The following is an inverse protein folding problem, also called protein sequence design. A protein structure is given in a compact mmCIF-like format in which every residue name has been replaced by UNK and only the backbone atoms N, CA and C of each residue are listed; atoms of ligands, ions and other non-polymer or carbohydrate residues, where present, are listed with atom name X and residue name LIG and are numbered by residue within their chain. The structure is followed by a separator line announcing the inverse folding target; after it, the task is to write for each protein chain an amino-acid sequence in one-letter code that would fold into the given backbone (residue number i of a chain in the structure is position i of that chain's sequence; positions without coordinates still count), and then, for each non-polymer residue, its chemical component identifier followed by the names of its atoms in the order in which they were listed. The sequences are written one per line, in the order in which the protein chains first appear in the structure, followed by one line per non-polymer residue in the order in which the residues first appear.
data_IF_575108332354
#
_entry.id   IF_575108332354
#
_cell.length_a   1.000
_cell.length_b   1.000
_cell.length_c   1.000
_cell.angle_alpha   90.00
_cell.angle_beta   90.00
_cell.angle_gamma   90.00
#
_symmetry.space_group_name_H-M   'P 1'
#
loop_
_entity.id
_entity.type
_entity.pdbx_description
1 polymer ?
#
# COMPACT_ATOMS: atom_id res chain seq x y z
N UNK A 1 26.50 -13.52 2.43
CA UNK A 1 24.66 -13.23 2.17
C UNK A 1 24.47 -13.48 2.73
N UNK A 2 24.34 -14.40 3.67
CA UNK A 2 23.22 -14.93 4.66
C UNK A 2 23.32 -14.15 6.22
N UNK A 3 24.23 -13.83 6.62
CA UNK A 3 24.90 -13.84 7.86
C UNK A 3 24.16 -12.03 8.21
N UNK A 4 23.80 -11.10 7.64
CA UNK A 4 23.04 -9.66 7.81
C UNK A 4 21.58 -10.21 7.50
N UNK A 5 21.00 -10.84 6.54
CA UNK A 5 19.95 -10.63 5.90
C UNK A 5 19.06 -11.54 7.40
N UNK A 6 19.65 -12.36 7.84
CA UNK A 6 19.54 -13.71 8.66
C UNK A 6 19.01 -13.02 10.06
N UNK A 7 20.23 -11.82 10.43
CA UNK A 7 20.02 -11.17 11.82
C UNK A 7 18.76 -9.90 11.48
N UNK A 8 19.12 -9.74 10.44
CA UNK A 8 17.67 -8.22 10.38
C UNK A 8 16.95 -8.81 9.96
N UNK A 9 16.37 -10.33 10.04
CA UNK A 9 15.26 -10.68 10.12
C UNK A 9 14.66 -11.62 11.49
N UNK A 10 16.38 -12.14 11.93
CA UNK A 10 15.80 -12.20 13.41
C UNK A 10 15.09 -11.27 13.83
N UNK A 11 15.99 -10.07 14.14
CA UNK A 11 15.95 -8.54 14.41
C UNK A 11 14.12 -8.17 14.18
N UNK A 12 13.87 -8.31 13.40
CA UNK A 12 12.50 -7.36 12.54
C UNK A 12 11.78 -8.36 13.89
N UNK A 13 11.66 -10.37 13.46
CA UNK A 13 10.92 -11.05 14.41
C UNK A 13 10.54 -10.69 16.34
N UNK A 14 11.45 -10.72 16.04
CA UNK A 14 11.81 -10.46 17.74
C UNK A 14 10.82 -8.78 18.11
N UNK A 15 11.17 -7.75 17.08
CA UNK A 15 10.97 -6.60 17.58
C UNK A 15 9.15 -6.85 17.15
N UNK A 16 8.36 -7.60 16.39
CA UNK A 16 7.21 -7.43 16.23
C UNK A 16 6.67 -8.54 17.14
N UNK A 17 7.01 -9.41 17.91
CA UNK A 17 6.94 -10.49 18.93
C UNK A 17 6.98 -9.58 20.19
N UNK A 18 8.01 -8.20 20.23
CA UNK A 18 7.66 -7.55 21.50
C UNK A 18 6.52 -6.66 20.91
N UNK A 19 6.05 -6.08 20.05
CA UNK A 19 5.20 -5.23 20.43
C UNK A 19 4.08 -6.04 20.30
N UNK A 20 3.67 -7.43 19.81
CA UNK A 20 2.60 -8.19 19.97
C UNK A 20 2.51 -8.56 21.42
N UNK A 21 3.32 -8.80 21.87
CA UNK A 21 2.81 -9.22 23.15
C UNK A 21 2.20 -7.47 24.22
N UNK A 22 2.92 -6.74 23.92
CA UNK A 22 2.31 -5.41 24.48
C UNK A 22 1.18 -5.01 24.13
N UNK A 23 0.62 -5.04 22.81
CA UNK A 23 -0.65 -5.31 22.04
C UNK A 23 -1.69 -6.34 22.68
N UNK A 24 -1.42 -7.16 22.76
CA UNK A 24 -2.07 -8.15 23.41
C UNK A 24 -2.88 -7.18 25.17
N UNK A 25 -0.99 -7.47 26.02
CA UNK A 25 -1.42 -7.19 27.54
C UNK A 25 -2.40 -5.59 27.50
N UNK A 26 -2.04 -4.79 26.73
CA UNK A 26 -2.31 -3.02 26.60
C UNK A 26 -3.72 -3.50 26.09
N UNK A 27 -4.41 -4.39 25.30
CA UNK A 27 -5.59 -4.57 24.63
C UNK A 27 -5.51 -3.45 23.76
N UNK A 28 -4.52 -2.97 22.91
CA UNK A 28 -4.54 -1.91 22.01
C UNK A 28 -4.04 -1.75 20.98
N UNK A 29 -4.56 -1.97 19.71
CA UNK A 29 -3.90 -2.03 18.61
C UNK A 29 -3.64 -0.96 17.61
N UNK A 30 -3.33 0.12 18.80
CA UNK A 30 -2.98 1.67 18.08
C UNK A 30 -1.43 1.24 18.03
N UNK A 31 -0.55 0.54 18.50
CA UNK A 31 1.00 0.25 18.51
C UNK A 31 1.41 -0.66 17.45
N UNK A 32 0.26 -0.93 16.29
CA UNK A 32 0.66 -1.68 15.00
C UNK A 32 1.58 -0.71 13.78
N UNK A 33 1.12 0.12 13.64
CA UNK A 33 1.08 0.87 12.59
C UNK A 33 2.37 1.86 13.08
N UNK A 34 2.75 2.26 14.51
CA UNK A 34 3.80 2.58 15.61
C UNK A 34 5.37 1.73 14.85
N UNK A 35 4.92 0.54 15.50
CA UNK A 35 5.67 -0.89 15.47
C UNK A 35 6.20 -0.74 13.90
N UNK A 36 5.13 -1.00 12.74
CA UNK A 36 5.96 -1.01 11.50
C UNK A 36 7.05 0.13 11.26
N UNK A 37 6.32 1.46 10.90
CA UNK A 37 7.22 2.43 10.50
C UNK A 37 8.75 2.51 11.83
N UNK A 38 8.58 2.47 13.05
CA UNK A 38 10.07 2.33 14.17
C UNK A 38 11.15 1.20 13.43
N UNK A 39 10.03 0.13 13.43
CA UNK A 39 11.02 -1.06 13.09
C UNK A 39 11.74 -0.69 11.56
N UNK A 40 11.05 -0.30 10.16
CA UNK A 40 11.76 -0.01 9.36
C UNK A 40 13.18 1.07 9.81
N UNK A 41 12.41 2.13 10.89
CA UNK A 41 13.77 3.24 10.71
C UNK A 41 15.06 2.69 11.58
N UNK A 42 14.49 1.32 12.82
CA UNK A 42 15.58 0.99 13.21
C UNK A 42 16.20 0.00 12.88
N UNK A 43 15.55 -0.86 11.52
CA UNK A 43 16.51 -1.74 10.44
C UNK A 43 17.15 -1.26 10.07
N UNK A 44 17.34 0.25 9.08
CA UNK A 44 18.15 0.66 8.34
C UNK A 44 19.08 1.41 8.93
N UNK A 45 18.77 1.79 10.27
CA UNK A 45 20.08 2.13 10.92
C UNK A 45 21.19 1.39 11.64
N UNK A 46 20.34 0.27 12.45
CA UNK A 46 21.32 -1.28 12.74
C UNK A 46 21.80 -1.43 11.75
N UNK A 47 21.30 -2.06 10.00
CA UNK A 47 22.57 -2.14 9.35
C UNK A 47 23.31 -1.21 8.41
N UNK A 48 23.41 0.13 8.84
CA UNK A 48 24.19 1.28 8.37
C UNK A 48 25.17 0.95 9.64
N UNK A 49 24.97 1.02 11.22
CA UNK A 49 25.42 0.52 11.99
C UNK A 49 26.72 -0.35 12.20
N UNK A 50 26.32 -1.29 11.76
CA UNK A 50 27.23 -2.74 11.59
C UNK A 50 27.63 -2.83 10.59
N UNK A 51 27.74 -1.70 9.46
CA UNK A 51 29.06 -1.71 8.76
C UNK A 51 29.79 -1.04 8.83
N UNK A 52 31.26 -1.65 8.52
CA UNK A 52 32.82 -0.83 8.67
C UNK A 52 32.88 0.61 7.82
N UNK A 53 32.30 -0.48 6.57
CA UNK A 53 32.87 0.42 5.42
C UNK A 53 31.09 1.07 4.81
N UNK A 54 30.75 2.87 5.89
CA UNK A 54 29.62 3.09 5.64
C UNK A 54 29.62 4.54 4.51
N UNK A 55 29.57 3.33 3.44
CA UNK A 55 30.03 4.12 1.73
C UNK A 55 28.44 5.72 2.35
N UNK A 56 28.83 6.48 1.39
CA UNK A 56 28.34 7.56 0.99
C UNK A 56 26.54 7.11 0.69
N UNK A 57 26.57 6.47 -0.05
CA UNK A 57 25.37 5.16 -0.76
C UNK A 57 24.95 5.01 -0.05
N UNK A 58 25.13 4.05 1.33
CA UNK A 58 24.00 3.27 2.40
C UNK A 58 24.04 4.55 3.61
N UNK A 59 24.59 5.44 3.48
CA UNK A 59 23.85 6.60 4.58
C UNK A 59 22.81 7.32 4.06
N UNK A 60 23.00 7.74 2.78
CA UNK A 60 21.89 8.18 2.02
C UNK A 60 21.00 7.17 2.45
N UNK A 61 20.97 5.87 1.64
CA UNK A 61 19.69 5.30 1.79
C UNK A 61 18.82 5.01 2.99
N UNK A 62 19.61 4.34 3.84
CA UNK A 62 19.00 5.02 5.57
C UNK A 62 18.90 6.14 6.17
N UNK A 63 18.95 6.70 5.27
CA UNK A 63 18.20 8.64 5.42
C UNK A 63 16.99 8.33 4.71
N UNK A 64 16.64 8.11 3.38
CA UNK A 64 15.67 7.82 2.66
C UNK A 64 14.70 6.93 3.23
N UNK A 65 15.24 5.97 3.84
CA UNK A 65 14.03 4.87 4.51
C UNK A 65 13.78 5.65 5.61
N UNK A 66 14.41 5.79 6.60
CA UNK A 66 14.27 6.96 7.74
C UNK A 66 13.61 7.94 7.88
N UNK A 67 13.30 8.99 6.82
CA UNK A 67 12.42 9.82 6.71
C UNK A 67 10.89 9.65 5.42
N UNK A 68 11.35 8.62 5.14
CA UNK A 68 9.96 7.89 4.29
C UNK A 68 9.20 7.37 5.52
N UNK A 69 10.25 6.14 6.88
CA UNK A 69 9.39 5.74 7.58
C UNK A 69 8.72 6.86 8.93
N UNK A 70 9.52 7.61 9.28
CA UNK A 70 9.16 8.89 10.22
C UNK A 70 7.94 8.99 9.43
N UNK A 71 7.68 9.92 8.63
CA UNK A 71 6.52 10.75 7.61
C UNK A 71 5.63 9.00 7.82
N UNK A 72 5.90 8.14 7.44
CA UNK A 72 4.33 6.97 7.50
C UNK A 72 3.81 7.10 8.88
N UNK A 73 4.97 6.89 10.00
CA UNK A 73 4.29 6.53 11.32
C UNK A 73 3.98 7.78 11.92
N UNK A 74 3.90 9.10 11.74
CA UNK A 74 3.66 10.41 12.20
C UNK A 74 2.29 10.34 12.07
N UNK A 75 2.16 10.43 10.31
CA UNK A 75 0.95 10.29 9.17
C UNK A 75 -0.32 9.30 10.15
N UNK A 76 -0.03 8.07 10.43
CA UNK A 76 -0.46 7.34 10.84
C UNK A 76 -1.22 7.14 12.28
N UNK A 77 -0.17 7.68 13.59
CA UNK A 77 -0.64 8.63 14.48
C UNK A 77 -1.38 9.20 14.49
N UNK A 78 -1.07 10.41 13.91
CA UNK A 78 -2.16 11.15 13.72
C UNK A 78 -3.60 10.97 13.44
N UNK A 79 -3.65 10.00 12.44
CA UNK A 79 -5.31 9.25 11.92
C UNK A 79 -5.23 8.63 12.82
N UNK A 80 -4.80 7.77 13.30
CA UNK A 80 -5.33 7.22 15.13
C UNK A 80 -5.72 8.24 15.81
N UNK A 81 -5.47 9.04 16.35
CA UNK A 81 -5.35 9.75 17.24
C UNK A 81 -6.52 10.68 16.92
N UNK A 82 -7.19 10.84 15.24
CA UNK A 82 -8.02 11.74 15.32
C UNK A 82 -9.71 10.77 14.86
N UNK A 83 -9.36 9.48 14.38
CA UNK A 83 -10.58 8.74 14.30
C UNK A 83 -10.27 7.60 15.23
N UNK A 84 -10.66 7.13 16.35
CA UNK A 84 -10.64 6.39 17.13
C UNK A 84 -10.99 5.14 17.59
N UNK A 85 -11.64 4.82 16.41
CA UNK A 85 -12.67 3.49 15.78
C UNK A 85 -11.59 2.79 14.98
N UNK A 86 -11.04 1.79 14.49
CA UNK A 86 -10.57 1.59 13.22
C UNK A 86 -11.34 0.07 13.31
N UNK A 87 -12.71 -0.01 12.53
CA UNK A 87 -13.50 -1.29 12.77
C UNK A 87 -12.25 -2.78 12.23
N UNK A 88 -11.75 -2.57 11.31
CA UNK A 88 -10.88 -3.90 10.97
C UNK A 88 -10.47 -4.31 12.44
N UNK A 89 -9.89 -3.42 13.54
CA UNK A 89 -9.10 -3.99 15.03
C UNK A 89 -10.19 -4.95 15.65
N UNK A 90 -11.20 -4.50 15.87
CA UNK A 90 -12.33 -5.25 16.30
C UNK A 90 -12.77 -7.29 16.05
N UNK A 91 -12.21 -6.90 14.63
CA UNK A 91 -11.99 -8.50 14.35
C UNK A 91 -11.23 -9.00 14.36
N UNK A 92 -9.89 -8.17 15.03
CA UNK A 92 -8.66 -9.11 15.34
C UNK A 92 -8.43 -9.60 16.73
N UNK A 93 -9.42 -8.95 17.59
CA UNK A 93 -9.06 -9.34 18.88
C UNK A 93 -9.74 -10.45 19.26
N UNK A 94 -10.57 -11.03 18.17
CA UNK A 94 -11.62 -12.50 18.17
C UNK A 94 -10.44 -13.70 17.99
N UNK A 95 -9.46 -13.71 17.32
CA UNK A 95 -8.61 -14.81 17.03
C UNK A 95 -7.25 -14.09 17.31
N UNK A 96 -6.44 -14.76 18.68
CA UNK A 96 -4.73 -14.64 18.73
C UNK A 96 -4.14 -14.96 17.66
N UNK A 97 -4.53 -15.72 17.18
CA UNK A 97 -4.18 -16.27 15.64
C UNK A 97 -4.12 -15.85 14.81
N UNK A 98 -5.17 -14.93 14.37
CA UNK A 98 -5.18 -13.44 13.36
C UNK A 98 -4.31 -12.98 13.74
N UNK A 99 -4.33 -12.24 15.19
CA UNK A 99 -3.18 -11.11 15.12
C UNK A 99 -2.25 -11.67 15.05
N UNK A 100 -1.17 -12.72 15.91
CA UNK A 100 -0.18 -12.93 15.62
C UNK A 100 0.61 -13.10 14.22
N UNK A 101 -0.28 -13.36 13.17
CA UNK A 101 -0.58 -13.82 11.52
C UNK A 101 0.08 -12.57 11.14
N UNK A 102 -0.68 -11.51 11.65
CA UNK A 102 -0.76 -10.04 10.59
C UNK A 102 1.02 -9.57 11.53
N UNK A 103 1.14 -9.42 12.69
CA UNK A 103 2.22 -9.52 12.90
C UNK A 103 3.63 -10.13 12.28
N UNK A 104 3.58 -11.30 11.86
CA UNK A 104 4.25 -11.51 10.97
C UNK A 104 4.41 -11.35 10.52
N UNK A 105 3.38 -11.71 9.26
CA UNK A 105 3.44 -10.84 7.71
C UNK A 105 4.47 -9.23 7.60
N UNK A 106 3.87 -8.71 8.90
CA UNK A 106 4.35 -7.16 9.10
C UNK A 106 5.70 -7.39 9.12
N UNK A 107 6.52 -8.39 10.32
CA UNK A 107 7.74 -8.73 9.98
C UNK A 107 8.38 -8.67 8.74
N UNK A 108 8.02 -9.87 8.33
CA UNK A 108 8.26 -10.02 6.48
C UNK A 108 7.94 -9.25 5.95
N UNK A 109 7.40 -8.19 5.51
CA UNK A 109 6.98 -6.47 5.19
C UNK A 109 8.29 -6.02 5.00
N UNK A 110 8.65 -5.56 6.30
CA UNK A 110 9.57 -4.54 6.75
C UNK A 110 10.88 -5.22 6.11
N UNK A 111 11.18 -6.23 6.50
CA UNK A 111 12.03 -7.16 6.15
C UNK A 111 12.88 -7.22 4.63
N UNK A 112 11.56 -7.87 3.46
CA UNK A 112 11.93 -8.07 2.38
C UNK A 112 12.11 -6.53 1.48
N UNK A 113 10.94 -5.43 2.12
CA UNK A 113 11.40 -4.04 1.75
C UNK A 113 12.30 -2.80 2.36
N UNK A 114 13.10 -3.92 3.03
CA UNK A 114 14.40 -3.19 3.69
C UNK A 114 15.48 -3.90 2.94
N UNK A 115 15.37 -4.85 1.91
CA UNK A 115 16.23 -5.81 0.88
C UNK A 115 17.70 -4.96 0.58
N UNK A 116 17.08 -3.75 -0.32
CA UNK A 116 18.51 -2.73 -1.00
C UNK A 116 19.29 -2.03 -0.22
N UNK A 117 18.87 -1.58 1.58
CA UNK A 117 19.71 -1.29 2.25
C UNK A 117 20.40 -2.93 3.01
N UNK A 118 19.78 -3.93 3.15
CA UNK A 118 20.47 -4.82 3.76
C UNK A 118 21.78 -5.18 2.61
N UNK A 119 21.53 -5.34 1.23
CA UNK A 119 22.25 -5.68 0.04
C UNK A 119 23.21 -4.47 -0.09
N UNK A 120 23.39 -3.71 0.32
CA UNK A 120 24.68 -2.82 0.40
C UNK A 120 25.16 -2.60 1.57
N UNK A 121 24.49 -2.56 2.58
CA UNK A 121 25.45 -3.26 4.30
C UNK A 121 25.59 -5.01 4.72
N UNK A 122 25.62 -5.65 3.63
CA UNK A 122 26.06 -6.57 3.55
C UNK A 122 27.60 -6.85 3.40
N UNK A 123 28.38 -8.08 3.86
CA UNK A 123 29.46 -8.59 3.86
C UNK A 123 29.97 -8.72 2.56
N UNK A 124 28.91 -9.16 1.64
CA UNK A 124 29.26 -9.39 0.54
C UNK A 124 29.40 -7.90 -0.56
N UNK A 125 28.43 -7.34 -0.19
CA UNK A 125 28.98 -5.67 -0.59
C UNK A 125 30.36 -5.11 -0.45
N UNK A 126 30.05 -5.28 0.86
CA UNK A 126 31.79 -4.69 1.97
C UNK A 126 32.85 -5.05 1.34
N UNK A 127 32.95 -6.81 0.36
CA UNK A 127 34.02 -7.15 0.14
C UNK A 127 34.11 -6.67 -1.50
N UNK A 128 33.47 -6.04 -2.10
CA UNK A 128 33.47 -5.43 -3.90
C UNK A 128 34.31 -3.86 -3.27
N UNK A 129 34.67 -3.69 -4.78
CA UNK A 129 35.29 -1.93 -4.77
C UNK A 129 34.27 -1.01 -4.34
N UNK A 130 34.16 -0.43 -4.15
CA UNK A 130 33.17 1.41 -3.96
C UNK A 130 33.41 2.05 -5.45
N UNK A 131 32.29 1.34 -5.76
CA UNK A 131 32.26 2.52 -7.32
C UNK A 131 31.82 4.00 -6.84
N UNK A 132 31.97 5.17 -7.45
CA UNK A 132 31.12 6.55 -7.32
C UNK A 132 29.55 6.38 -7.79
N UNK A 133 29.37 7.61 -7.50
CA UNK A 133 27.93 7.84 -8.13
C UNK A 133 27.95 7.75 -9.38
N UNK A 134 26.39 7.18 -9.73
CA UNK A 134 26.20 7.21 -11.14
C UNK A 134 24.83 7.98 -11.14
N UNK A 135 24.44 8.28 -12.53
CA UNK A 135 23.20 8.60 -12.75
C UNK A 135 22.27 8.02 -12.29
N UNK A 136 21.74 6.54 -12.24
CA UNK A 136 20.84 6.20 -11.59
C UNK A 136 20.87 6.38 -9.80
N UNK A 137 21.97 6.38 -9.25
CA UNK A 137 22.05 7.62 -7.81
C UNK A 137 20.71 8.34 -7.50
N UNK A 138 21.39 9.69 -8.82
CA UNK A 138 20.14 11.03 -8.33
C UNK A 138 19.04 10.64 -9.14
N UNK A 139 18.77 9.71 -10.21
CA UNK A 139 17.62 9.28 -10.60
C UNK A 139 16.62 8.96 -9.69
N UNK A 140 17.58 7.85 -8.58
CA UNK A 140 16.54 7.12 -8.09
C UNK A 140 16.49 7.96 -6.48
N UNK A 141 17.22 9.03 -6.32
CA UNK A 141 16.76 10.43 -5.38
C UNK A 141 15.65 11.33 -5.73
N UNK A 142 15.30 11.70 -7.12
CA UNK A 142 14.72 12.45 -7.76
C UNK A 142 13.25 11.44 -7.45
N UNK A 143 13.45 10.55 -7.93
CA UNK A 143 12.25 9.29 -7.79
C UNK A 143 11.51 9.28 -6.69
N UNK A 144 12.43 9.07 -5.50
CA UNK A 144 11.70 8.99 -4.11
C UNK A 144 11.43 10.22 -3.82
N UNK A 145 11.90 11.29 -3.63
CA UNK A 145 11.63 12.62 -3.71
C UNK A 145 10.39 13.30 -4.43
N UNK A 146 10.13 12.50 -5.30
CA UNK A 146 8.91 12.40 -6.25
C UNK A 146 7.40 12.41 -5.55
N UNK A 147 8.38 10.28 -5.24
CA UNK A 147 7.30 9.98 -4.48
C UNK A 147 6.85 9.92 -2.97
N UNK A 148 7.71 10.30 -2.13
CA UNK A 148 7.33 11.03 -1.07
C UNK A 148 6.30 12.37 -1.20
N UNK A 149 6.93 13.24 -1.93
CA UNK A 149 5.87 14.29 -2.24
C UNK A 149 4.81 14.07 -2.32
N UNK A 150 4.58 13.17 -3.61
CA UNK A 150 3.14 12.77 -4.16
C UNK A 150 2.69 12.23 -2.81
N UNK A 151 3.32 10.88 -2.10
CA UNK A 151 2.36 10.03 -1.10
C UNK A 151 2.39 11.25 0.10
N UNK A 152 2.36 12.19 -0.11
CA UNK A 152 2.14 13.26 1.04
C UNK A 152 1.13 13.60 0.80
N UNK A 153 1.32 14.51 0.00
CA UNK A 153 0.36 14.99 -0.81
C UNK A 153 -1.49 14.52 -0.63
N UNK A 154 -1.16 13.29 -1.07
CA UNK A 154 -1.93 12.44 -1.43
C UNK A 154 -2.76 12.40 -0.41
N UNK A 155 -2.30 11.78 0.54
CA UNK A 155 -2.54 11.79 2.03
C UNK A 155 -3.32 12.81 2.76
N UNK A 156 -2.51 13.98 3.05
CA UNK A 156 -3.02 15.47 3.17
C UNK A 156 -4.52 15.33 2.84
N UNK A 157 -4.59 15.47 1.63
CA UNK A 157 -5.63 15.58 0.86
C UNK A 157 -7.39 14.82 0.66
N UNK A 158 -6.76 13.38 1.07
CA UNK A 158 -7.71 12.56 1.43
C UNK A 158 -8.01 12.78 2.87
N UNK A 159 -7.54 12.63 3.97
CA UNK A 159 -7.73 13.35 5.03
C UNK A 159 -8.12 14.63 5.04
N UNK A 160 -7.44 15.84 4.96
CA UNK A 160 -8.93 17.00 4.66
C UNK A 160 -10.34 16.52 4.30
N UNK A 161 -10.27 16.15 2.82
CA UNK A 161 -12.12 15.43 2.50
C UNK A 161 -12.51 14.91 3.31
N UNK A 162 -11.78 13.82 3.99
CA UNK A 162 -12.69 13.45 4.88
C UNK A 162 -12.91 14.08 6.27
N UNK A 163 -12.14 15.17 6.05
CA UNK A 163 -12.49 16.01 7.34
C UNK A 163 -14.18 17.09 7.24
N UNK A 164 -14.45 17.15 6.27
CA UNK A 164 -14.98 18.17 5.04
C UNK A 164 -16.33 17.63 4.72
N UNK A 165 -15.97 16.12 4.78
CA UNK A 165 -17.35 15.34 3.93
C UNK A 165 -18.77 15.36 4.92
N UNK A 166 -18.41 15.69 5.79
CA UNK A 166 -20.15 15.81 6.45
C UNK A 166 -20.81 17.09 6.14
N UNK A 167 -19.78 18.32 6.12
CA UNK A 167 -20.42 19.27 5.46
C UNK A 167 -20.21 20.07 4.07
N UNK A 168 -20.03 19.00 2.83
CA UNK A 168 -19.96 19.08 2.09
C UNK A 168 -21.33 18.12 1.33
N UNK A 169 -22.36 18.43 0.24
CA UNK A 169 -22.95 17.67 -0.24
C UNK A 169 -22.35 17.15 -1.91
N UNK A 170 -20.86 17.41 -1.20
CA UNK A 170 -20.17 16.48 -2.45
C UNK A 170 -20.04 15.40 -3.00
N UNK A 171 -19.85 14.64 -4.06
CA UNK A 171 -19.12 13.63 -4.22
C UNK A 171 -19.15 12.33 -2.77
N UNK A 172 -18.99 12.15 -2.56
CA UNK A 172 -18.36 10.91 -1.46
C UNK A 172 -17.30 10.49 -1.49
N UNK A 173 -16.48 10.36 -2.63
CA UNK A 173 -14.97 10.10 -2.59
C UNK A 173 -13.79 10.98 -3.21
N UNK A 174 -12.90 11.09 -2.55
CA UNK A 174 -12.17 12.27 -2.71
C UNK A 174 -11.78 11.85 -4.33
N UNK A 175 -11.90 13.54 -4.96
CA UNK A 175 -11.32 14.04 -5.93
C UNK A 175 -10.30 15.16 -6.09
N UNK A 176 -9.95 15.80 -5.15
CA UNK A 176 -9.15 16.65 -4.79
C UNK A 176 -7.87 16.46 -5.44
N UNK A 177 -7.17 18.00 -6.18
CA UNK A 177 -5.94 17.59 -6.41
C UNK A 177 -5.58 16.36 -7.04
N UNK A 178 -4.73 15.73 -6.41
CA UNK A 178 -4.17 14.66 -7.21
C UNK A 178 -4.44 13.30 -7.49
N UNK A 179 -5.34 13.32 -6.26
CA UNK A 179 -7.05 12.09 -6.59
C UNK A 179 -7.80 12.37 -8.08
N UNK A 180 -7.45 13.53 -8.65
CA UNK A 180 -8.25 13.61 -9.63
C UNK A 180 -7.66 12.81 -10.96
N UNK A 181 -6.64 12.82 -10.83
CA UNK A 181 -5.42 11.88 -11.70
C UNK A 181 -5.08 10.61 -11.82
N UNK A 182 -5.86 9.73 -10.22
CA UNK A 182 -5.52 8.37 -10.29
C UNK A 182 -6.39 8.32 -8.61
N UNK A 183 -6.82 7.10 -9.07
CA UNK A 183 -8.28 6.35 -7.73
C UNK A 183 -6.84 6.33 -6.26
N UNK A 184 -5.49 6.06 -6.94
CA UNK A 184 -4.96 5.66 -5.48
C UNK A 184 -3.10 6.47 -5.89
N UNK A 185 -3.46 7.46 -5.83
CA UNK A 185 -1.60 8.31 -5.64
C UNK A 185 -0.95 8.41 -4.95
N UNK A 186 -1.40 8.02 -4.05
CA UNK A 186 -0.44 7.69 -2.53
C UNK A 186 0.29 6.34 -2.70
N UNK A 187 -0.17 5.51 -3.61
CA UNK A 187 0.27 4.03 -3.67
C UNK A 187 1.26 4.32 -4.92
N UNK A 188 0.63 5.06 -5.76
CA UNK A 188 1.97 5.47 -6.76
C UNK A 188 3.17 5.77 -6.33
N UNK A 189 2.47 7.00 -5.28
CA UNK A 189 3.80 7.92 -4.52
C UNK A 189 4.89 6.25 -4.02
N UNK A 190 4.12 5.87 -3.40
CA UNK A 190 5.05 4.64 -2.25
C UNK A 190 5.84 3.88 -3.60
N UNK A 191 5.10 3.33 -4.57
CA UNK A 191 6.00 2.75 -5.51
C UNK A 191 7.53 3.59 -5.49
N UNK A 192 7.20 4.82 -6.37
CA UNK A 192 8.12 5.76 -6.73
C UNK A 192 9.22 5.30 -5.71
N UNK A 193 8.61 5.93 -4.48
CA UNK A 193 9.52 5.67 -3.16
C UNK A 193 10.83 4.29 -3.50
N UNK A 194 10.10 3.30 -3.49
CA UNK A 194 10.87 1.87 -3.27
C UNK A 194 11.76 1.64 -4.91
N UNK A 195 11.06 2.17 -5.98
CA UNK A 195 11.57 2.06 -7.24
C UNK A 195 13.04 2.95 -7.20
N UNK A 196 12.52 4.05 -6.64
CA UNK A 196 13.89 5.28 -5.90
C UNK A 196 15.24 4.18 -5.23
N UNK A 197 14.17 3.89 -4.28
CA UNK A 197 15.63 3.10 -3.14
C UNK A 197 16.45 2.35 -3.74
N UNK A 198 15.77 1.33 -4.64
CA UNK A 198 16.49 0.39 -5.77
C UNK A 198 17.24 0.63 -6.62
N UNK A 199 17.08 1.61 -7.70
CA UNK A 199 17.83 2.34 -8.31
C UNK A 199 19.35 2.99 -7.24
N UNK A 200 18.46 3.72 -6.89
CA UNK A 200 19.75 4.43 -6.02
C UNK A 200 21.06 3.36 -5.01
N UNK A 201 20.83 2.13 -4.89
CA UNK A 201 21.24 0.62 -4.22
C UNK A 201 22.12 0.71 -5.57
N UNK A 202 21.57 0.36 -6.83
CA UNK A 202 21.89 -0.89 -7.88
C UNK A 202 23.40 -0.75 -8.11
N UNK A 203 24.33 0.32 -8.47
CA UNK A 203 25.54 0.94 -8.72
C UNK A 203 26.65 -0.63 -7.32
N UNK A 204 26.06 -0.46 -6.45
CA UNK A 204 26.68 -1.00 -5.66
C UNK A 204 26.40 -2.54 -5.09
N UNK A 205 25.30 -2.96 -6.07
CA UNK A 205 24.89 -4.46 -5.88
C UNK A 205 24.74 -4.77 -7.82
N UNK A 206 25.02 -4.28 -8.38
CA UNK A 206 25.60 -5.10 -9.98
C UNK A 206 26.25 -5.46 -10.29
N UNK A 207 27.26 -6.20 -9.50
CA UNK A 207 28.85 -6.97 -9.66
C UNK A 207 28.42 -8.11 -8.49
N UNK A 208 27.31 -8.50 -8.12
CA UNK A 208 26.54 -9.22 -7.56
C UNK A 208 25.20 -9.94 -7.54
N UNK A 209 24.81 -10.87 -8.83
CA UNK A 209 23.77 -11.06 -8.79
C UNK A 209 22.74 -11.41 -7.81
N UNK A 210 23.11 -12.03 -6.86
CA UNK A 210 22.25 -11.89 -5.20
C UNK A 210 21.75 -11.26 -4.98
N UNK A 211 22.82 -10.04 -4.81
CA UNK A 211 22.24 -8.73 -4.44
C UNK A 211 21.41 -7.87 -4.93
N UNK A 212 21.60 -8.11 -6.25
CA UNK A 212 20.97 -7.11 -7.90
C UNK A 212 19.44 -7.95 -7.35
N UNK A 213 19.55 -9.43 -7.01
CA UNK A 213 18.31 -10.06 -6.98
C UNK A 213 17.05 -9.68 -6.03
N UNK A 214 18.23 -9.84 -4.81
CA UNK A 214 17.84 -9.19 -3.51
C UNK A 214 17.12 -7.68 -3.14
N UNK A 215 17.87 -6.48 -3.50
CA UNK A 215 17.91 -5.09 -4.20
C UNK A 215 16.58 -5.01 -4.70
N UNK A 216 16.13 -5.88 -6.17
CA UNK A 216 15.16 -5.40 -7.08
C UNK A 216 13.43 -6.37 -6.09
N UNK A 217 13.98 -7.41 -5.24
CA UNK A 217 12.35 -7.72 -4.57
C UNK A 217 11.82 -7.09 -3.76
N UNK A 218 12.34 -5.70 -3.11
CA UNK A 218 11.74 -4.90 -2.43
C UNK A 218 10.81 -4.20 -3.06
N UNK A 219 11.00 -3.91 -4.42
CA UNK A 219 9.98 -2.68 -4.78
C UNK A 219 8.81 -3.60 -5.95
N UNK A 220 9.42 -4.82 -6.03
CA UNK A 220 8.44 -5.42 -6.49
C UNK A 220 7.60 -6.26 -5.67
N UNK A 221 8.25 -6.15 -4.14
CA UNK A 221 7.32 -7.45 -3.59
C UNK A 221 6.52 -5.75 -2.93
N UNK A 222 6.76 -4.91 -3.11
CA UNK A 222 5.48 -3.57 -2.19
C UNK A 222 4.92 -3.67 -3.65
N UNK A 223 5.22 -3.39 -5.02
CA UNK A 223 4.02 -3.57 -5.96
C UNK A 223 3.17 -4.69 -5.90
N UNK A 224 3.70 -6.08 -5.99
CA UNK A 224 2.51 -7.02 -5.80
C UNK A 224 1.29 -6.76 -4.31
N UNK A 225 2.30 -6.85 -3.27
CA UNK A 225 1.20 -6.20 -2.24
C UNK A 225 -0.02 -5.30 -2.54
N UNK A 226 1.05 -4.20 -3.24
CA UNK A 226 -0.43 -2.98 -3.68
C UNK A 226 -1.52 -3.63 -4.77
N UNK A 227 -1.12 -3.69 -5.53
CA UNK A 227 -1.77 -4.35 -6.68
C UNK A 227 -2.95 -5.94 -6.38
N UNK A 228 -2.26 -6.58 -5.74
CA UNK A 228 -3.07 -7.93 -5.84
C UNK A 228 -3.34 -8.25 -4.12
N UNK A 229 -3.03 -7.66 -3.02
CA UNK A 229 -3.11 -8.43 -1.98
C UNK A 229 -3.49 -7.37 -1.34
N UNK A 230 -3.15 -6.12 -0.14
CA UNK A 230 -3.98 -5.90 0.88
C UNK A 230 -4.01 -4.01 -0.07
N UNK A 231 -3.55 -3.78 -1.35
CA UNK A 231 -3.63 -2.17 -1.23
C UNK A 231 -4.73 -2.07 -1.95
N UNK A 232 -5.02 -1.80 -3.69
CA UNK A 232 -5.95 -1.58 -4.23
C UNK A 232 -7.20 -2.98 -4.16
N UNK A 233 -6.94 -4.07 -4.33
CA UNK A 233 -8.21 -4.36 -4.57
C UNK A 233 -9.46 -4.37 -3.21
N UNK A 234 -8.74 -4.57 -1.58
CA UNK A 234 -9.29 -4.31 -1.30
C UNK A 234 -10.57 -3.01 -0.63
N UNK A 235 -9.70 -1.70 -1.50
CA UNK A 235 -10.22 -0.15 -1.35
C UNK A 235 -11.17 -0.11 -2.47
N UNK A 236 -10.84 -0.77 -3.89
CA UNK A 236 -11.78 -0.96 -4.86
C UNK A 236 -13.18 -1.93 -4.53
N UNK A 237 -13.15 -3.11 -3.87
CA UNK A 237 -14.10 -3.70 -3.69
C UNK A 237 -14.99 -3.28 -2.45
N UNK A 238 -14.24 -2.46 -1.39
CA UNK A 238 -14.93 -1.56 -0.67
C UNK A 238 -16.05 -0.76 -0.59
N UNK A 239 -15.53 0.05 -1.97
CA UNK A 239 -16.36 1.61 -2.89
C UNK A 239 -16.97 0.55 -3.48
N UNK A 240 -16.43 -0.63 -4.30
CA UNK A 240 -17.54 -1.19 -4.90
C UNK A 240 -19.02 -1.54 -4.35
N UNK A 241 -18.62 -2.20 -2.90
CA UNK A 241 -20.00 -2.75 -2.73
C UNK A 241 -20.61 -0.85 -1.90
N UNK A 242 -20.13 -0.17 -1.66
CA UNK A 242 -20.68 1.09 -0.97
C UNK A 242 -21.70 1.97 -2.05
N UNK A 243 -21.18 2.05 -3.54
CA UNK A 243 -21.78 2.78 -4.57
C UNK A 243 -22.01 2.10 -5.75
N UNK A 244 -22.32 0.68 -5.63
CA UNK A 244 -22.74 0.13 -6.58
C UNK A 244 -23.41 -1.01 -6.31
N UNK A 245 -23.70 -1.49 -5.41
CA UNK A 245 -24.30 -2.47 -4.56
C UNK A 245 -26.11 -2.57 -4.65
N UNK A 246 -26.31 -1.12 -4.52
CA UNK A 246 -27.42 -0.67 -3.81
C UNK A 246 -28.69 -0.86 -5.15
N UNK A 247 -28.81 -0.70 -6.33
CA UNK A 247 -29.26 0.23 -7.53
C UNK A 247 -30.56 -0.71 -7.78
N UNK A 248 -31.31 -1.90 -6.96
CA UNK A 248 -32.18 -2.52 -7.60
C UNK A 248 -33.76 -2.17 -6.93
N UNK A 249 -33.78 -0.92 -6.28
CA UNK A 249 -34.97 -0.58 -6.45
C UNK A 249 -35.11 0.96 -7.57
N UNK A 250 -35.84 0.34 -8.45
CA UNK A 250 -36.68 1.16 -9.26
C UNK A 250 -37.64 1.85 -8.85
N UNK A 251 -37.92 3.32 -8.65
CA UNK A 251 -39.28 4.26 -7.96
C UNK A 251 -40.19 3.84 -8.83
N UNK A 252 -41.34 3.21 -8.54
CA UNK A 252 -42.31 3.01 -9.32
C UNK A 252 -42.56 4.19 -10.11
N UNK A 253 -42.88 5.72 -10.07
CA UNK A 253 -42.80 6.47 -11.06
C UNK A 253 -41.73 7.05 -11.62
N UNK A 254 -40.74 6.04 -12.07
CA UNK A 254 -40.05 6.01 -13.04
C UNK A 254 -38.71 7.14 -12.93
N UNK A 255 -38.82 7.95 -11.61
CA UNK A 255 -37.72 9.21 -10.84
C UNK A 255 -36.25 7.96 -10.58
N UNK A 256 -35.33 8.22 -11.75
CA UNK A 256 -33.88 7.90 -10.79
C UNK A 256 -33.75 8.45 -9.34
N UNK A 257 -33.53 7.31 -8.64
CA UNK A 257 -33.17 7.19 -7.03
C UNK A 257 -31.41 7.85 -6.85
N UNK A 258 -31.83 8.59 -5.94
CA UNK A 258 -30.42 9.19 -5.23
C UNK A 258 -29.18 8.06 -5.73
N UNK A 259 -29.41 6.83 -5.14
CA UNK A 259 -28.59 5.61 -5.13
C UNK A 259 -27.94 5.11 -6.46
N UNK A 260 -28.98 5.30 -7.70
CA UNK A 260 -28.73 5.24 -8.88
C UNK A 260 -28.02 6.46 -9.50
N UNK A 261 -28.02 7.73 -9.34
CA UNK A 261 -27.60 9.03 -9.81
C UNK A 261 -25.92 8.58 -8.78
N UNK A 262 -25.55 8.14 -7.64
CA UNK A 262 -24.62 7.96 -6.99
C UNK A 262 -23.70 6.98 -7.51
N UNK A 263 -24.54 5.61 -8.21
CA UNK A 263 -23.91 4.71 -9.24
C UNK A 263 -23.55 4.64 -10.51
N UNK A 264 -24.17 5.66 -10.90
CA UNK A 264 -23.43 6.13 -12.70
C UNK A 264 -22.49 7.17 -12.28
N UNK A 265 -22.43 8.00 -11.71
CA UNK A 265 -21.27 9.05 -11.31
C UNK A 265 -20.04 8.28 -10.17
N UNK A 266 -20.15 7.00 -9.87
CA UNK A 266 -19.02 6.43 -9.48
C UNK A 266 -18.68 5.82 -10.65
N UNK A 267 -19.38 5.36 -11.24
CA UNK A 267 -19.07 4.64 -12.80
C UNK A 267 -18.57 4.89 -13.74
N UNK A 268 -18.74 6.48 -13.90
CA UNK A 268 -17.89 7.89 -14.68
C UNK A 268 -16.92 8.01 -13.92
N UNK A 269 -16.66 7.76 -12.83
CA UNK A 269 -15.25 8.12 -12.46
C UNK A 269 -14.27 7.13 -12.08
N UNK A 270 -14.62 6.15 -11.95
CA UNK A 270 -13.94 4.82 -12.87
C UNK A 270 -13.35 4.79 -13.93
N UNK A 271 -14.61 5.11 -14.90
CA UNK A 271 -14.37 5.19 -16.40
C UNK A 271 -13.37 6.26 -16.87
N UNK A 272 -12.92 7.25 -16.00
CA UNK A 272 -11.92 8.34 -16.44
C UNK A 272 -11.30 8.51 -15.60
N UNK A 273 -10.87 7.62 -14.36
CA UNK A 273 -10.33 8.23 -13.33
C UNK A 273 -8.75 6.62 -13.61
N UNK A 274 -7.49 6.87 -13.70
CA UNK A 274 -6.65 5.99 -13.85
C UNK A 274 -6.67 4.95 -12.03
N UNK A 275 -6.98 4.01 -11.57
CA UNK A 275 -6.56 3.33 -10.73
C UNK A 275 -5.27 3.68 -10.09
N UNK A 276 -4.05 3.42 -10.84
CA UNK A 276 -2.59 3.80 -10.00
C UNK A 276 -1.68 4.70 -10.77
N UNK A 277 -1.40 4.47 -11.81
CA UNK A 277 -0.76 5.93 -12.45
C UNK A 277 -1.58 6.95 -12.72
N UNK A 278 -0.97 8.09 -12.70
CA UNK A 278 -1.65 9.45 -12.74
C UNK A 278 -1.41 9.96 -14.05
N UNK A 279 -3.13 10.03 -14.23
CA UNK A 279 -2.73 10.70 -15.72
C UNK A 279 -4.05 11.78 -15.98
N UNK A 280 -4.37 12.78 -16.61
CA UNK A 280 -5.21 13.38 -16.73
C UNK A 280 -6.69 13.29 -17.15
N UNK A 281 -8.08 13.32 -16.50
CA UNK A 281 -8.93 12.35 -16.72
C UNK A 281 -9.35 12.45 -18.03
N UNK A 282 -9.12 13.31 -19.08
CA UNK A 282 -9.75 13.47 -20.28
C UNK A 282 -8.91 12.65 -20.76
N UNK A 283 -7.67 12.27 -20.62
CA UNK A 283 -6.48 11.37 -21.74
C UNK A 283 -6.73 10.18 -21.31
N UNK A 284 -7.48 9.81 -19.97
CA UNK A 284 -7.23 8.43 -19.39
C UNK A 284 -9.03 7.73 -20.27
N UNK A 285 -10.34 8.75 -19.94
CA UNK A 285 -11.48 8.59 -20.55
C UNK A 285 -11.24 7.83 -22.47
N UNK A 286 -10.40 8.57 -23.03
CA UNK A 286 -10.50 8.58 -24.27
C UNK A 286 -9.41 7.11 -24.60
N UNK A 287 -8.79 6.61 -23.58
CA UNK A 287 -7.81 5.15 -23.82
C UNK A 287 -8.64 4.05 -24.21
N UNK A 288 -8.41 3.28 -25.44
CA UNK A 288 -8.57 1.67 -25.08
C UNK A 288 -8.62 0.85 -24.01
N UNK A 289 -9.29 0.06 -23.73
CA UNK A 289 -9.99 -0.79 -22.35
C UNK A 289 -8.51 -1.62 -22.47
N UNK A 290 -7.87 -2.45 -23.43
CA UNK A 290 -6.57 -2.77 -23.61
C UNK A 290 -5.52 -1.80 -23.12
N UNK A 291 -5.10 -0.93 -22.97
CA UNK A 291 -4.22 0.20 -22.52
C UNK A 291 -4.49 0.44 -21.04
N UNK A 292 -5.68 0.72 -20.99
CA UNK A 292 -6.26 0.57 -19.23
C UNK A 292 -5.90 -0.88 -18.45
N UNK A 293 -5.82 -1.71 -19.52
CA UNK A 293 -5.87 -3.10 -18.69
C UNK A 293 -4.28 -3.71 -18.57
N UNK A 294 -3.65 -3.43 -19.61
CA UNK A 294 -1.85 -3.39 -19.58
C UNK A 294 -1.02 -2.55 -18.79
N UNK A 295 -1.12 -1.01 -19.50
CA UNK A 295 -0.33 0.08 -18.81
C UNK A 295 -1.13 0.39 -17.19
N UNK A 296 -2.10 0.80 -17.74
CA UNK A 296 -2.97 1.38 -16.10
C UNK A 296 -2.99 0.33 -15.00
N UNK A 297 -3.13 -1.04 -15.20
CA UNK A 297 -3.54 -1.94 -14.50
C UNK A 297 -4.77 -2.07 -13.97
N UNK A 298 -5.69 -1.41 -14.99
CA UNK A 298 -7.19 -1.74 -14.92
C UNK A 298 -7.73 -3.07 -15.07
N UNK A 299 -7.97 -4.05 -13.68
CA UNK A 299 -7.75 -5.32 -13.96
C UNK A 299 -9.69 -5.54 -13.51
N UNK A 300 -9.47 -6.61 -14.07
CA UNK A 300 -11.23 -7.30 -13.93
C UNK A 300 -11.56 -7.68 -11.96
N UNK A 301 -10.40 -7.98 -11.27
CA UNK A 301 -10.33 -8.03 -9.75
C UNK A 301 -10.56 -6.88 -8.88
N UNK A 302 -10.56 -5.35 -9.91
CA UNK A 302 -10.93 -4.04 -9.38
C UNK A 302 -12.92 -3.91 -9.31
N UNK A 303 -13.09 -4.52 -10.37
CA UNK A 303 -14.76 -4.65 -10.32
C UNK A 303 -15.61 -5.27 -9.45
N UNK A 304 -16.74 -5.11 -9.20
CA UNK A 304 -17.51 -5.47 -8.33
C UNK A 304 -18.00 -6.76 -8.79
N UNK A 305 -17.80 -7.76 -8.04
CA UNK A 305 -18.51 -9.06 -8.26
C UNK A 305 -19.87 -8.53 -8.53
N UNK A 306 -20.41 -9.44 -9.99
CA UNK A 306 -21.87 -9.51 -9.96
C UNK A 306 -22.53 -10.09 -8.87
N UNK A 307 -23.18 -9.82 -8.11
CA UNK A 307 -23.64 -10.51 -6.77
C UNK A 307 -24.40 -11.96 -7.45
N UNK A 308 -24.29 -13.20 -6.87
CA UNK A 308 -24.94 -14.08 -7.17
C UNK A 308 -26.66 -13.75 -6.97
N UNK A 309 -26.50 -14.59 -8.93
CA UNK A 309 -27.63 -14.72 -8.72
C UNK A 309 -28.56 -15.03 -7.76
N UNK A 310 -29.54 -14.61 -6.73
CA UNK A 310 -30.61 -14.76 -5.96
C UNK A 310 -31.46 -16.02 -6.69
N UNK A 311 -31.77 -16.27 -7.65
CA UNK A 311 -32.25 -16.78 -8.69
C UNK A 311 -32.09 -18.39 -8.62
N UNK A 312 -30.94 -18.97 -7.77
CA UNK A 312 -30.40 -20.06 -7.36
C UNK A 312 -30.79 -20.35 -5.91
N UNK A 313 -31.06 -19.49 -5.14
CA UNK A 313 -30.92 -20.20 -4.03
C UNK A 313 -32.44 -20.30 -3.67
N UNK A 314 -33.51 -19.68 -4.31
CA UNK A 314 -35.41 -20.05 -4.31
C UNK A 314 -35.24 -21.12 -4.65
N UNK A 315 -34.89 -21.78 -6.43
CA UNK A 315 -34.95 -23.26 -6.98
C UNK A 315 -34.79 -23.92 -6.04
N UNK A 316 -33.61 -24.22 -4.94
CA UNK A 316 -33.39 -25.33 -3.77
C UNK A 316 -34.39 -25.06 -2.91
N UNK A 317 -35.35 -24.22 -2.83
CA UNK A 317 -35.59 -24.31 -1.78
C UNK A 317 -37.31 -24.62 -1.86
N UNK A 318 -37.98 -24.71 -3.00
CA UNK A 318 -39.21 -24.89 -3.46
C UNK A 318 -39.00 -26.32 -4.05
N UNK A 319 -37.49 -26.86 -4.45
CA UNK A 319 -37.54 -28.37 -4.85
C UNK A 319 -37.54 -29.29 -3.69
N UNK A 320 -37.06 -28.65 -2.43
CA UNK A 320 -37.49 -29.19 -1.17
C UNK A 320 -38.96 -29.45 -0.47
N UNK A 321 -39.47 -28.65 -0.90
CA UNK A 321 -40.71 -28.32 -0.11
C UNK A 321 -42.08 -29.02 -1.17
N UNK A 322 -41.62 -29.73 -2.39
CA UNK A 322 -42.55 -30.45 -2.76
C UNK A 322 -42.31 -31.87 -2.99
N UNK A 323 -41.56 -32.25 -2.19
CA UNK A 323 -41.19 -33.72 -1.77
C UNK A 323 -41.83 -33.96 -0.03
N UNK A 324 -42.36 -33.49 0.32
CA UNK A 324 -43.13 -33.89 1.69
C UNK A 324 -44.93 -34.32 1.71
#
# INVERSE_FOLDING_TARGET
MESVFTRAFVYSVVYQLLFFTASVVLGTDKLTDFAGGTNFFLLALYCCLQCERRTFRLKVLTTLISVWAFRLSCFLLYRIILWSEDRRLKEFRASIWKLASFWFVQAVWVWVTSFPVLALGSETSQALPVKPLCTLDYAGWLLWLGGLLLETVADFQKLQHKKRAPELNKTPWCTDGVWRFSRHPNYFGELCVWWGIFLSSYAGVEDSFPLFVAAIASPVFVMLLLLFVSGMPLLEQSMNRRYQGNTKFENRDGRETEAQRLAEAFKAYKNCTSPLIPLPPLVYASLPTVIKRTVFFEWKIYEAESAPNESQSDRSRDSSNARM
#
